data_IF_608355613071
#
_entry.id   IF_608355613071
#
_cell.length_a   1.000
_cell.length_b   1.000
_cell.length_c   1.000
_cell.angle_alpha   90.00
_cell.angle_beta   90.00
_cell.angle_gamma   90.00
#
_symmetry.space_group_name_H-M   'P 1'
#
loop_
_entity.id
_entity.type
_entity.pdbx_description
1 polymer ?
#
# COMPACT_ATOMS: atom_id res chain seq x y z
N UNK A 1 2.04 4.08 -13.19
CA UNK A 1 0.93 3.35 -12.46
C UNK A 1 0.02 4.77 -11.65
N UNK A 2 -1.29 5.36 -12.21
CA UNK A 2 -1.49 6.59 -11.52
C UNK A 2 -1.52 6.29 -10.28
N UNK A 3 -2.16 7.13 -8.91
CA UNK A 3 -2.11 7.53 -7.96
C UNK A 3 -3.56 6.72 -7.77
N UNK A 4 -4.83 7.06 -8.30
CA UNK A 4 -5.90 6.55 -8.23
C UNK A 4 -6.16 5.10 -8.44
N UNK A 5 -5.27 4.05 -9.19
CA UNK A 5 -5.25 2.72 -10.02
C UNK A 5 -4.19 2.14 -8.85
N UNK A 6 -3.28 2.95 -8.19
CA UNK A 6 -2.48 1.97 -7.00
C UNK A 6 -3.53 2.20 -5.71
N UNK A 7 -4.35 3.32 -5.16
CA UNK A 7 -5.11 3.34 -4.32
C UNK A 7 -5.83 2.24 -3.94
N UNK A 8 -6.46 1.87 -5.86
CA UNK A 8 -7.88 1.07 -6.07
C UNK A 8 -6.76 -0.20 -5.58
N UNK A 9 -5.58 -0.78 -6.42
CA UNK A 9 -5.16 -1.73 -6.32
C UNK A 9 -4.92 -2.36 -4.32
N UNK A 10 -4.27 -1.10 -4.20
CA UNK A 10 -3.91 -1.36 -2.52
C UNK A 10 -5.24 -2.07 -1.32
N UNK A 11 -6.35 -0.98 -2.27
CA UNK A 11 -7.87 -1.37 -1.39
C UNK A 11 -8.16 -2.54 -1.92
N UNK A 12 -7.97 -3.54 -2.93
CA UNK A 12 -7.95 -5.02 -3.21
C UNK A 12 -7.52 -5.88 -2.64
N UNK A 13 -6.08 -5.57 -2.31
CA UNK A 13 -4.99 -6.13 -1.33
C UNK A 13 -6.05 -6.64 -0.33
N UNK A 14 -6.19 -5.26 0.46
CA UNK A 14 -6.73 -5.15 1.67
C UNK A 14 -7.94 -6.12 1.84
N UNK A 15 -8.43 -6.30 1.01
CA UNK A 15 -9.48 -6.76 1.05
C UNK A 15 -9.67 -8.70 1.10
N UNK A 16 -8.89 -8.36 -0.26
CA UNK A 16 -8.28 -9.99 -0.12
C UNK A 16 -7.35 -10.62 1.24
N UNK A 17 -6.89 -9.72 1.29
CA UNK A 17 -6.10 -10.21 2.92
C UNK A 17 -7.38 -10.60 3.76
N UNK A 18 -8.37 -9.91 4.03
CA UNK A 18 -9.44 -9.90 5.02
C UNK A 18 -10.33 -11.34 5.22
N UNK A 19 -10.12 -11.45 3.90
CA UNK A 19 -11.03 -12.71 3.54
C UNK A 19 -9.89 -14.03 3.89
N UNK A 20 -8.49 -13.83 3.30
CA UNK A 20 -7.38 -14.72 3.64
C UNK A 20 -7.57 -15.44 4.98
N UNK A 21 -7.15 -14.10 5.93
CA UNK A 21 -7.56 -13.72 7.28
C UNK A 21 -8.53 -15.05 8.26
N UNK A 22 -9.98 -14.38 7.17
CA UNK A 22 -11.56 -15.36 7.72
C UNK A 22 -11.40 -16.33 7.41
N UNK A 23 -10.61 -17.07 5.97
CA UNK A 23 -10.98 -18.09 5.71
C UNK A 23 -9.69 -19.04 6.28
N UNK A 24 -8.56 -18.79 6.78
CA UNK A 24 -7.33 -19.24 7.56
C UNK A 24 -7.66 -19.43 9.04
N UNK A 25 -8.61 -18.45 9.97
CA UNK A 25 -8.40 -18.06 11.22
C UNK A 25 -7.31 -17.89 11.54
N UNK A 26 -6.08 -18.10 10.99
CA UNK A 26 -4.82 -18.07 11.87
C UNK A 26 -4.11 -16.42 10.90
N UNK A 27 -3.85 -15.47 11.83
CA UNK A 27 -2.78 -14.27 11.10
C UNK A 27 -1.57 -14.63 10.99
N UNK A 28 -0.75 -16.01 11.29
CA UNK A 28 0.31 -16.62 11.37
C UNK A 28 0.45 -17.09 10.27
N UNK A 29 -0.21 -17.77 9.41
CA UNK A 29 -0.65 -18.41 8.81
C UNK A 29 0.31 -18.30 7.16
N UNK A 30 1.31 -18.75 6.79
CA UNK A 30 1.97 -18.28 5.68
C UNK A 30 1.77 -17.93 4.78
N UNK A 31 0.80 -17.30 3.96
CA UNK A 31 -0.29 -16.99 2.83
C UNK A 31 -0.58 -15.71 3.43
N UNK A 32 -1.30 -15.91 4.57
CA UNK A 32 -1.53 -14.25 5.61
C UNK A 32 -0.58 -13.13 5.46
N UNK A 33 0.77 -14.08 6.07
CA UNK A 33 2.04 -13.34 5.95
C UNK A 33 2.59 -12.85 4.59
N UNK A 34 2.32 -13.43 3.72
CA UNK A 34 3.09 -13.09 2.50
C UNK A 34 2.32 -11.86 1.66
N UNK A 35 1.00 -12.29 2.08
CA UNK A 35 -0.19 -11.41 1.53
C UNK A 35 0.05 -9.75 2.26
N UNK A 36 -0.42 -9.92 3.52
CA UNK A 36 0.64 -8.67 4.86
C UNK A 36 2.00 -7.78 3.59
N UNK A 37 2.60 -8.31 3.64
CA UNK A 37 4.23 -8.06 3.55
C UNK A 37 3.78 -7.50 1.82
N UNK A 38 3.53 -7.82 1.61
CA UNK A 38 3.02 -7.45 -0.10
C UNK A 38 1.94 -6.14 -0.05
N UNK A 39 1.43 -5.83 0.69
CA UNK A 39 0.40 -5.09 0.83
C UNK A 39 1.20 -3.97 1.88
N UNK A 40 2.21 -4.17 2.48
CA UNK A 40 2.92 -2.99 3.49
C UNK A 40 3.99 -2.78 2.28
N UNK A 41 4.36 -3.32 0.96
CA UNK A 41 5.36 -2.56 0.14
C UNK A 41 4.63 -1.89 -0.30
N UNK A 42 3.54 -1.79 -1.29
CA UNK A 42 2.53 -0.80 -2.22
C UNK A 42 2.41 0.13 -1.04
N UNK A 43 2.16 -0.19 0.33
CA UNK A 43 1.65 1.08 1.43
C UNK A 43 3.33 2.37 1.32
N UNK A 44 4.35 2.04 1.46
CA UNK A 44 5.82 2.19 1.17
C UNK A 44 5.67 3.21 0.03
N UNK A 45 5.82 2.19 -0.82
CA UNK A 45 5.41 3.02 -2.13
C UNK A 45 4.60 4.01 -2.59
N UNK A 46 3.74 3.93 -1.66
CA UNK A 46 1.97 5.04 -1.81
C UNK A 46 2.65 6.51 -1.44
N UNK A 47 3.54 5.85 0.03
CA UNK A 47 4.06 7.18 1.59
C UNK A 47 4.90 8.33 0.50
N UNK A 48 6.23 6.95 -0.55
CA UNK A 48 6.99 7.79 -0.54
C UNK A 48 6.87 8.43 -2.02
N UNK A 49 5.82 8.30 -3.01
CA UNK A 49 5.38 9.33 -3.96
C UNK A 49 4.97 10.57 -3.40
N UNK A 50 4.22 10.35 -2.35
CA UNK A 50 3.73 11.41 -1.24
C UNK A 50 4.78 12.04 -1.10
N UNK A 51 5.54 12.01 -0.86
CA UNK A 51 6.72 12.23 0.27
C UNK A 51 7.82 13.16 -1.05
N UNK A 52 8.03 12.78 -2.22
CA UNK A 52 8.69 13.26 -3.11
C UNK A 52 7.72 14.45 -3.71
N UNK A 53 6.38 14.28 -4.14
CA UNK A 53 5.49 15.50 -4.25
C UNK A 53 6.23 16.66 -3.68
N UNK A 54 5.81 16.52 -1.81
CA UNK A 54 5.90 17.37 -0.73
C UNK A 54 6.84 18.26 -1.56
N UNK A 55 8.16 17.70 -1.54
CA UNK A 55 9.73 17.97 -1.76
C UNK A 55 9.62 19.01 -3.21
N UNK A 56 8.91 18.58 -4.30
CA UNK A 56 8.95 19.59 -5.61
C UNK A 56 8.42 20.52 -4.98
N UNK A 57 7.30 20.51 -4.55
CA UNK A 57 6.14 21.64 -4.57
C UNK A 57 6.78 23.11 -3.51
N UNK A 58 7.47 22.59 -2.17
CA UNK A 58 8.43 23.30 -1.54
C UNK A 58 9.47 23.91 -2.36
N UNK A 59 10.51 23.22 -3.31
CA UNK A 59 11.12 23.55 -3.72
C UNK A 59 10.61 24.78 -5.11
N UNK A 60 9.90 24.58 -5.75
CA UNK A 60 9.05 25.43 -6.44
C UNK A 60 8.71 27.11 -6.06
N UNK A 61 8.48 26.95 -4.51
CA UNK A 61 8.19 28.32 -4.12
C UNK A 61 9.00 29.25 -3.54
N UNK A 62 10.26 28.53 -3.93
CA UNK A 62 11.78 29.85 -3.46
C UNK A 62 12.07 30.26 -5.08
N UNK A 63 11.32 31.22 -5.82
CA UNK A 63 11.61 32.17 -6.70
C UNK A 63 10.87 33.77 -6.81
#
# INVERSE_FOLDING_TARGET
MDRNTLLQYIEDLRKELEELVYEKGDFNHSEVIKKSKELDQYLVYYDREKDVRRKNDDSSNIS
#
